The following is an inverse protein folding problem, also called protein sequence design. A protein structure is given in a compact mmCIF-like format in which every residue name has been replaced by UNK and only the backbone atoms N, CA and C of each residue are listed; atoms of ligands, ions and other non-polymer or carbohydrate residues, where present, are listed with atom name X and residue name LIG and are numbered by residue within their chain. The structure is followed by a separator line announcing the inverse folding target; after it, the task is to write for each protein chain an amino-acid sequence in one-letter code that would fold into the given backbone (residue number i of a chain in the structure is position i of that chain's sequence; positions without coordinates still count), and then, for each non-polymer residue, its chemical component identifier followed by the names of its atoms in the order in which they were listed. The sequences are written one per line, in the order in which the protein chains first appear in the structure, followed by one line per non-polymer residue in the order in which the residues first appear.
data_IF_070034073644
#
_entry.id   IF_070034073644
#
_cell.length_a   1.000
_cell.length_b   1.000
_cell.length_c   1.000
_cell.angle_alpha   90.00
_cell.angle_beta   90.00
_cell.angle_gamma   90.00
#
_symmetry.space_group_name_H-M   'P 1'
#
loop_
_entity.id
_entity.type
_entity.pdbx_description
1 polymer ?
#
# COMPACT_ATOMS: atom_id res chain seq x y z
N UNK A 1 28.74 21.18 -17.58
CA UNK A 1 27.24 20.20 -17.38
C UNK A 1 25.99 21.05 -17.08
N UNK A 2 25.41 20.57 -17.88
CA UNK A 2 23.69 21.04 -17.92
C UNK A 2 23.05 20.43 -16.62
N UNK A 3 23.18 20.33 -15.31
CA UNK A 3 22.72 19.57 -14.42
C UNK A 3 21.66 20.18 -14.42
N UNK A 4 20.34 19.73 -13.98
CA UNK A 4 18.97 19.79 -13.54
C UNK A 4 19.20 19.30 -11.84
N UNK A 5 18.02 20.26 -10.84
CA UNK A 5 17.88 20.26 -9.75
C UNK A 5 17.72 18.49 -9.80
N UNK A 6 16.95 17.62 -10.42
CA UNK A 6 17.30 16.17 -9.82
C UNK A 6 18.38 15.66 -10.51
N UNK A 7 19.23 15.65 -11.18
CA UNK A 7 20.33 15.36 -11.47
C UNK A 7 21.44 16.06 -10.38
N UNK A 8 21.18 16.78 -9.34
CA UNK A 8 21.99 17.32 -8.45
C UNK A 8 21.55 16.58 -7.24
N UNK A 9 20.19 16.24 -6.87
CA UNK A 9 19.66 16.03 -5.80
C UNK A 9 20.27 13.92 -6.22
N UNK A 10 20.66 12.92 -7.20
CA UNK A 10 20.93 12.18 -7.67
C UNK A 10 22.77 11.76 -7.05
N UNK A 11 23.16 13.11 -7.73
CA UNK A 11 24.75 13.04 -6.86
C UNK A 11 24.85 13.37 -5.46
N UNK A 12 24.28 14.03 -4.84
CA UNK A 12 24.18 14.27 -3.17
C UNK A 12 23.51 13.12 -2.34
N UNK A 13 22.79 11.90 -3.31
CA UNK A 13 22.40 11.04 -3.02
C UNK A 13 23.14 9.75 -2.88
N UNK A 14 24.28 9.75 -4.19
CA UNK A 14 25.02 9.17 -4.70
C UNK A 14 26.32 9.48 -3.53
N UNK A 15 26.32 10.14 -3.39
CA UNK A 15 27.47 11.10 -2.22
C UNK A 15 27.56 10.28 -0.87
N UNK A 16 25.95 10.44 -0.28
CA UNK A 16 25.31 9.73 0.97
C UNK A 16 25.85 8.12 0.60
N UNK A 17 25.49 7.43 -0.28
CA UNK A 17 25.42 5.98 -0.37
C UNK A 17 27.36 5.87 -0.62
N UNK A 18 28.31 6.66 -1.17
CA UNK A 18 29.72 6.44 -1.09
C UNK A 18 29.99 6.27 0.56
N UNK A 19 29.34 7.46 1.20
CA UNK A 19 29.85 7.43 2.35
C UNK A 19 29.82 5.81 3.63
N UNK A 20 28.43 5.53 2.94
CA UNK A 20 27.89 4.55 3.37
C UNK A 20 28.58 3.05 2.64
N UNK A 21 28.65 3.34 1.72
CA UNK A 21 30.08 2.15 1.19
C UNK A 21 31.75 2.27 1.96
N UNK A 22 31.86 2.83 2.18
CA UNK A 22 33.01 2.99 2.77
C UNK A 22 32.71 2.27 4.11
N UNK A 23 31.96 3.06 4.92
CA UNK A 23 31.42 2.27 6.18
C UNK A 23 31.33 0.68 6.46
N UNK A 24 30.59 0.17 5.43
CA UNK A 24 30.08 -0.78 5.05
C UNK A 24 31.41 -1.53 4.85
N UNK A 25 32.38 -1.10 3.61
CA UNK A 25 33.57 -1.64 3.59
C UNK A 25 34.76 -1.75 4.61
N UNK A 26 34.75 -0.82 5.97
CA UNK A 26 35.41 -1.45 6.87
C UNK A 26 35.10 -2.14 7.85
N UNK A 27 33.80 -2.64 7.54
CA UNK A 27 33.33 -3.81 8.57
C UNK A 27 31.87 -3.33 9.54
N UNK A 28 31.62 -1.65 9.38
CA UNK A 28 30.81 -1.49 10.30
C UNK A 28 29.05 -1.72 9.78
N UNK A 29 28.39 -2.11 10.97
CA UNK A 29 26.91 -2.41 10.90
C UNK A 29 26.26 -0.90 9.93
N UNK A 30 25.30 -0.64 9.16
CA UNK A 30 24.71 0.44 8.87
C UNK A 30 23.37 0.77 9.91
N UNK A 31 23.53 1.97 10.06
CA UNK A 31 22.43 2.46 10.51
C UNK A 31 21.07 2.90 9.58
N UNK A 32 19.75 3.22 10.08
CA UNK A 32 19.20 3.38 8.52
C UNK A 32 19.32 4.33 7.54
N UNK A 33 19.69 5.61 7.97
CA UNK A 33 19.89 6.29 6.54
C UNK A 33 21.11 6.02 5.80
N UNK A 34 21.92 5.20 6.33
CA UNK A 34 23.30 4.66 5.57
C UNK A 34 22.93 3.64 4.77
N UNK A 35 21.83 2.63 5.32
CA UNK A 35 20.90 1.63 4.63
C UNK A 35 20.02 2.01 3.40
N UNK A 36 19.36 2.94 3.77
CA UNK A 36 18.66 3.65 2.93
C UNK A 36 20.02 4.24 1.58
N UNK A 37 20.63 4.78 1.97
CA UNK A 37 21.56 5.43 0.77
C UNK A 37 22.52 4.57 0.31
N UNK A 38 22.81 3.12 0.68
CA UNK A 38 23.51 2.39 -0.21
C UNK A 38 22.78 1.08 -1.02
N UNK A 39 21.52 1.51 -0.45
CA UNK A 39 21.00 0.17 -1.87
C UNK A 39 20.41 1.36 -2.77
N UNK A 40 20.01 2.80 -2.86
CA UNK A 40 19.32 3.36 -3.48
C UNK A 40 20.51 3.95 -4.33
N UNK A 41 21.65 3.91 -4.10
CA UNK A 41 22.85 4.18 -4.98
C UNK A 41 23.59 3.21 -5.66
N UNK A 42 23.32 2.07 -4.83
CA UNK A 42 23.78 0.39 -5.93
C UNK A 42 22.56 0.29 -6.97
N UNK A 43 21.20 0.30 -6.42
CA UNK A 43 20.12 0.40 -7.95
C UNK A 43 20.23 1.38 -8.67
N UNK A 44 20.99 2.67 -8.55
CA UNK A 44 20.98 4.00 -9.20
C UNK A 44 22.53 3.43 -10.29
N UNK A 45 23.46 2.52 -9.90
CA UNK A 45 24.19 2.42 -10.91
C UNK A 45 24.42 0.81 -11.60
N UNK A 46 23.22 -0.09 -11.49
CA UNK A 46 22.37 -1.25 -11.54
C UNK A 46 22.09 -0.41 -13.15
N UNK A 47 20.69 0.45 -12.52
CA UNK A 47 20.06 1.09 -13.64
C UNK A 47 20.81 2.33 -14.71
N UNK A 48 22.38 2.52 -14.31
CA UNK A 48 22.96 3.09 -15.33
C UNK A 48 23.91 1.74 -16.42
N UNK A 49 23.84 0.79 -15.93
CA UNK A 49 24.19 -0.94 -16.33
C UNK A 49 23.10 -1.65 -17.35
N UNK A 50 22.11 -0.76 -17.26
CA UNK A 50 20.86 -1.49 -18.09
C UNK A 50 19.81 -2.74 -17.55
N UNK A 51 19.99 -2.63 -16.54
CA UNK A 51 19.57 -3.98 -16.01
C UNK A 51 18.22 -3.63 -15.38
N UNK A 52 17.12 -4.34 -15.76
CA UNK A 52 15.57 -4.56 -15.67
C UNK A 52 15.03 -4.10 -14.51
N UNK A 53 13.96 -3.25 -14.28
CA UNK A 53 13.25 -2.67 -12.85
C UNK A 53 13.20 -3.92 -12.18
N UNK A 54 12.55 -5.19 -13.13
CA UNK A 54 12.15 -6.75 -12.20
C UNK A 54 13.24 -7.44 -11.52
N UNK A 55 14.55 -7.34 -12.30
CA UNK A 55 15.54 -7.56 -11.81
C UNK A 55 16.28 -7.01 -10.31
N UNK A 56 16.17 -5.39 -10.57
CA UNK A 56 16.64 -4.74 -9.67
C UNK A 56 15.42 -4.52 -8.03
N UNK A 57 14.25 -5.35 -8.50
CA UNK A 57 13.55 -5.09 -6.88
C UNK A 57 14.03 -6.62 -6.46
N UNK A 58 14.54 -7.77 -7.07
CA UNK A 58 15.07 -8.83 -6.33
C UNK A 58 16.41 -8.31 -6.34
N UNK A 59 17.16 -8.09 -7.19
CA UNK A 59 18.72 -7.76 -6.62
C UNK A 59 18.60 -6.57 -5.62
N UNK A 60 17.92 -5.97 -4.90
CA UNK A 60 18.15 -5.24 -3.82
C UNK A 60 18.05 -5.54 -2.96
N UNK A 61 17.33 -6.97 -2.32
CA UNK A 61 17.03 -7.80 -1.67
C UNK A 61 18.75 -8.72 -1.35
N UNK A 62 19.47 -8.47 -1.82
CA UNK A 62 20.82 -9.00 -2.27
C UNK A 62 21.65 -8.29 -1.45
N UNK A 63 21.65 -7.19 -1.15
CA UNK A 63 23.26 -5.96 -1.12
C UNK A 63 23.14 -6.21 0.29
N UNK A 64 22.28 -6.08 1.21
CA UNK A 64 22.81 -5.92 2.93
C UNK A 64 21.81 -7.31 3.62
N UNK A 65 22.02 -7.85 4.46
CA UNK A 65 21.71 -8.61 5.03
C UNK A 65 21.50 -8.48 6.67
N UNK A 66 20.98 -9.32 7.68
CA UNK A 66 20.55 -8.71 8.82
C UNK A 66 21.97 -8.69 10.10
N UNK A 67 23.09 -8.78 9.55
CA UNK A 67 23.83 -8.94 9.69
C UNK A 67 25.04 -7.82 9.64
N UNK A 68 24.70 -7.20 8.40
CA UNK A 68 25.09 -5.87 7.97
C UNK A 68 24.33 -4.72 8.38
N UNK A 69 23.85 -4.57 8.72
CA UNK A 69 22.39 -3.17 9.68
C UNK A 69 22.51 -3.34 10.84
N UNK A 70 22.37 -2.22 12.21
CA UNK A 70 22.10 -2.13 13.15
C UNK A 70 20.61 -3.14 13.63
N UNK A 71 20.46 -3.51 14.69
CA UNK A 71 19.37 -3.82 15.33
C UNK A 71 17.92 -3.01 15.17
N UNK A 72 16.89 -3.56 14.76
CA UNK A 72 15.49 -2.58 14.23
C UNK A 72 15.61 -1.65 12.65
N UNK A 73 16.77 -1.93 12.28
CA UNK A 73 16.65 -1.32 10.86
C UNK A 73 15.61 -2.26 10.14
N UNK A 74 15.96 -3.31 9.88
CA UNK A 74 15.00 -4.34 9.31
C UNK A 74 13.87 -3.78 9.54
N UNK A 75 13.44 -3.56 10.60
CA UNK A 75 11.77 -3.83 11.22
C UNK A 75 11.49 -1.60 10.80
N UNK A 76 12.47 -0.95 10.59
CA UNK A 76 11.77 0.13 10.34
C UNK A 76 11.93 0.20 8.50
N UNK A 77 12.84 -0.27 8.10
CA UNK A 77 13.32 -0.25 6.53
C UNK A 77 12.01 -0.90 5.72
N UNK A 78 10.38 -1.18 5.36
CA UNK A 78 9.89 -1.41 5.02
C UNK A 78 10.23 -1.17 3.25
N UNK A 79 10.80 -0.25 2.83
CA UNK A 79 10.98 -0.19 1.25
C UNK A 79 12.21 0.82 1.23
N UNK A 80 12.50 0.54 -0.24
CA UNK A 80 14.03 1.93 -0.73
C UNK A 80 13.03 2.04 -2.17
N UNK A 81 13.22 3.14 -2.25
CA UNK A 81 12.67 3.96 -3.45
C UNK A 81 13.49 4.38 -4.36
N UNK A 82 13.83 4.25 -5.68
CA UNK A 82 14.51 5.37 -6.35
C UNK A 82 14.39 5.35 -7.65
N UNK A 83 14.10 6.70 -8.60
CA UNK A 83 14.12 7.01 -9.93
C UNK A 83 15.29 6.67 -10.47
N UNK A 84 15.43 5.97 -11.69
CA UNK A 84 16.53 6.15 -12.38
C UNK A 84 16.43 6.52 -13.86
N UNK A 85 17.20 6.42 -14.68
CA UNK A 85 17.05 6.92 -16.03
C UNK A 85 17.54 5.42 -16.84
N UNK A 86 16.43 4.42 -17.25
CA UNK A 86 17.09 3.10 -17.95
C UNK A 86 17.21 3.61 -19.09
N UNK A 87 17.57 2.53 -20.35
CA UNK A 87 17.82 2.41 -21.51
C UNK A 87 16.56 3.30 -22.06
N UNK A 88 14.96 3.19 -21.68
CA UNK A 88 14.06 3.01 -21.77
C UNK A 88 12.94 4.37 -21.06
N UNK A 89 13.99 5.42 -20.77
CA UNK A 89 13.69 6.31 -19.81
C UNK A 89 13.57 5.96 -18.27
N UNK A 90 13.21 7.23 -17.93
CA UNK A 90 12.85 7.37 -16.24
C UNK A 90 11.87 5.82 -15.65
N UNK A 91 12.44 5.42 -14.96
CA UNK A 91 11.29 4.15 -14.04
C UNK A 91 11.79 4.68 -12.67
N UNK A 92 10.40 4.24 -11.69
CA UNK A 92 10.83 3.78 -10.64
C UNK A 92 11.14 2.59 -9.71
N UNK A 93 12.27 2.53 -9.45
CA UNK A 93 12.49 1.02 -8.31
C UNK A 93 11.94 1.02 -6.98
N UNK A 94 11.21 0.12 -6.47
CA UNK A 94 10.72 -0.14 -4.91
C UNK A 94 11.28 -1.50 -4.88
N UNK A 95 12.29 -1.44 -3.52
CA UNK A 95 13.06 -2.79 -3.28
C UNK A 95 12.14 -2.75 -2.10
N UNK A 96 11.04 -3.90 -1.76
CA UNK A 96 10.31 -3.75 -0.71
C UNK A 96 10.89 -5.01 0.22
N UNK A 97 11.15 -5.04 1.62
CA UNK A 97 11.84 -5.55 2.10
C UNK A 97 13.12 -5.81 2.16
N UNK A 98 13.89 -4.76 1.68
CA UNK A 98 15.32 -4.90 1.22
C UNK A 98 16.82 -5.67 2.49
N UNK A 99 16.00 -5.55 3.83
CA UNK A 99 17.01 -6.68 4.67
C UNK A 99 16.15 -7.81 5.04
N UNK A 100 15.91 -8.36 4.22
CA UNK A 100 15.13 -9.54 4.53
C UNK A 100 16.25 -10.73 4.61
N UNK A 101 17.18 -11.35 4.66
CA UNK A 101 17.68 -12.11 4.71
C UNK A 101 19.10 -12.03 5.32
N UNK A 102 19.73 -13.09 6.20
CA UNK A 102 20.58 -12.99 7.05
C UNK A 102 22.23 -12.33 6.79
N UNK A 103 22.36 -12.96 5.56
CA UNK A 103 23.77 -12.31 4.90
C UNK A 103 23.48 -11.56 3.61
N UNK A 104 23.61 -10.54 3.18
CA UNK A 104 23.92 -9.59 2.05
C UNK A 104 25.20 -10.08 1.00
N UNK A 105 25.07 -9.90 0.24
CA UNK A 105 26.16 -9.93 -0.91
C UNK A 105 27.28 -8.68 -0.98
N UNK A 106 28.26 -8.30 -0.39
CA UNK A 106 29.24 -7.99 -0.19
C UNK A 106 29.25 -7.42 -1.90
N UNK A 107 30.02 -7.93 -2.75
CA UNK A 107 30.15 -7.65 -4.46
C UNK A 107 29.03 -7.18 -4.75
N UNK A 108 27.38 -7.24 -4.86
CA UNK A 108 26.91 -6.26 -5.27
C UNK A 108 26.71 -4.86 -3.94
N UNK A 109 26.66 -4.98 -2.58
CA UNK A 109 26.90 -3.65 -2.16
C UNK A 109 27.72 -2.92 -1.83
N UNK A 110 29.33 -3.34 -2.92
CA UNK A 110 30.23 -2.56 -3.29
C UNK A 110 30.38 -2.56 -4.72
N UNK A 111 29.30 -2.59 -5.38
CA UNK A 111 29.47 -2.40 -6.64
C UNK A 111 29.90 -1.14 -7.32
N UNK A 112 31.04 -0.99 -8.29
CA UNK A 112 31.30 0.11 -8.67
C UNK A 112 32.25 0.97 -7.70
N UNK A 113 32.48 0.66 -6.63
CA UNK A 113 33.00 1.59 -5.05
C UNK A 113 34.67 1.07 -5.34
N UNK A 114 35.08 0.11 -5.99
CA UNK A 114 36.28 -0.28 -5.56
C UNK A 114 36.96 -0.97 -4.55
N UNK A 115 35.96 -0.76 -3.42
CA UNK A 115 36.26 -0.99 -1.93
C UNK A 115 36.00 -2.86 -2.25
N UNK A 116 36.40 -3.53 -0.72
CA UNK A 116 36.12 -4.86 -0.73
C UNK A 116 35.51 -4.68 1.02
N UNK A 117 34.71 -5.91 1.41
CA UNK A 117 34.18 -5.87 2.72
C UNK A 117 35.50 -6.52 3.45
N UNK A 118 35.71 -5.59 4.70
CA UNK A 118 36.85 -6.50 5.64
C UNK A 118 35.49 -7.05 6.56
N UNK A 119 36.38 -8.05 7.43
CA UNK A 119 36.01 -8.68 8.64
C UNK A 119 35.05 -7.54 9.44
N UNK A 120 33.91 -7.99 10.10
CA UNK A 120 33.16 -7.13 10.46
C UNK A 120 33.85 -6.79 12.14
N UNK A 121 33.71 -5.44 12.18
CA UNK A 121 34.72 -5.08 13.65
C UNK A 121 33.69 -4.33 14.89
N UNK A 122 33.84 -4.89 15.94
CA UNK A 122 32.88 -4.54 17.04
C UNK A 122 32.59 -3.35 17.02
N UNK A 123 30.73 -2.96 17.48
CA UNK A 123 30.39 -2.14 16.88
C UNK A 123 30.91 -1.07 17.84
N UNK A 124 30.92 0.23 17.60
CA UNK A 124 30.93 1.59 18.55
C UNK A 124 29.06 1.02 19.35
N UNK A 125 29.18 1.22 21.14
CA UNK A 125 28.61 1.08 21.36
C UNK A 125 27.43 2.13 21.74
N UNK A 126 26.47 1.64 20.65
CA UNK A 126 25.19 2.73 20.43
C UNK A 126 23.93 1.70 20.12
N UNK A 127 23.73 1.31 21.65
CA UNK A 127 22.48 0.90 21.57
C UNK A 127 21.04 1.33 20.76
N UNK A 128 20.57 0.39 20.09
CA UNK A 128 18.91 1.23 19.87
C UNK A 128 18.03 -0.08 20.40
N UNK A 129 16.87 0.59 21.06
CA UNK A 129 15.83 -0.20 21.06
C UNK A 129 15.58 -1.16 19.66
N UNK A 130 15.20 -2.05 19.86
CA UNK A 130 14.88 -3.38 19.00
C UNK A 130 13.87 -3.09 18.13
N UNK A 131 12.73 -2.79 18.82
CA UNK A 131 11.95 -2.34 17.81
C UNK A 131 11.20 -1.05 18.15
N UNK A 132 11.93 -0.31 17.62
CA UNK A 132 11.27 1.69 17.20
C UNK A 132 9.98 1.67 16.99
N UNK A 133 8.88 2.26 17.74
CA UNK A 133 7.78 2.46 17.32
C UNK A 133 6.43 1.30 17.51
N UNK A 134 7.11 0.23 18.45
CA UNK A 134 6.67 -0.70 18.71
C UNK A 134 4.54 -0.70 19.00
N UNK A 135 4.00 -0.88 18.86
CA UNK A 135 2.29 -1.09 19.15
C UNK A 135 2.67 -2.30 20.08
N UNK A 136 1.93 -1.68 21.30
CA UNK A 136 1.59 -2.62 23.06
C UNK A 136 -0.20 -2.74 22.75
N UNK A 137 -0.26 -3.92 22.07
CA UNK A 137 -1.85 -4.19 21.79
C UNK A 137 -2.30 -5.24 22.69
N UNK A 138 -3.79 -4.97 23.20
CA UNK A 138 -4.47 -5.91 24.26
C UNK A 138 -4.62 -7.14 22.29
N UNK A 139 -5.26 -8.16 23.25
CA UNK A 139 -5.50 -9.60 22.10
C UNK A 139 -7.10 -9.51 22.06
N UNK A 140 -7.70 -8.38 22.89
CA UNK A 140 -9.34 -8.13 22.56
C UNK A 140 -9.88 -7.62 21.32
N UNK A 141 -10.83 -8.24 20.16
CA UNK A 141 -11.30 -7.92 19.27
C UNK A 141 -12.52 -6.70 19.49
N UNK A 142 -12.57 -5.91 18.48
CA UNK A 142 -13.43 -4.82 18.42
C UNK A 142 -14.57 -4.69 17.71
N UNK A 143 -15.57 -4.51 18.37
CA UNK A 143 -16.90 -4.64 17.65
C UNK A 143 -17.35 -3.39 16.86
N UNK A 144 -17.39 -3.57 15.79
CA UNK A 144 -18.15 -2.68 14.49
C UNK A 144 -19.04 -2.34 14.67
N UNK A 145 -19.74 -1.07 14.48
CA UNK A 145 -21.37 -0.43 14.62
C UNK A 145 -22.16 -0.96 15.06
N UNK A 146 -21.65 -1.47 16.23
CA UNK A 146 -22.28 -1.68 17.62
C UNK A 146 -24.08 -1.43 17.39
N UNK A 147 -25.15 -1.97 18.01
CA UNK A 147 -26.46 -1.18 18.32
C UNK A 147 -27.31 -1.25 16.58
N UNK A 148 -26.31 -1.44 15.99
CA UNK A 148 -27.05 -0.96 14.73
C UNK A 148 -28.05 -1.89 14.11
N UNK A 149 -29.13 -1.64 13.43
CA UNK A 149 -29.79 -2.95 12.61
C UNK A 149 -28.86 -3.21 11.21
N UNK A 150 -28.84 -4.17 11.02
CA UNK A 150 -28.23 -5.12 10.36
C UNK A 150 -28.81 -5.96 9.42
N UNK A 151 -28.62 -6.26 7.66
CA UNK A 151 -29.39 -7.01 6.93
C UNK A 151 -28.74 -7.76 5.89
N UNK A 152 -28.92 -8.71 5.57
CA UNK A 152 -27.75 -9.73 4.89
C UNK A 152 -28.48 -9.95 3.48
N UNK A 153 -27.66 -9.61 2.30
CA UNK A 153 -28.31 -8.96 1.28
C UNK A 153 -27.35 -10.16 0.71
N UNK A 154 -27.76 -10.61 -0.56
CA UNK A 154 -27.05 -11.38 -1.55
C UNK A 154 -26.82 -10.87 -2.97
N UNK A 155 -25.72 -10.27 -3.33
CA UNK A 155 -25.55 -9.46 -4.55
C UNK A 155 -24.48 -10.36 -5.61
N UNK A 156 -25.01 -9.68 -6.96
CA UNK A 156 -24.92 -10.55 -7.99
C UNK A 156 -23.98 -9.23 -9.10
N UNK A 157 -23.04 -9.62 -9.35
CA UNK A 157 -22.09 -8.54 -10.86
C UNK A 157 -23.02 -9.10 -11.94
N UNK A 158 -24.15 -8.47 -12.26
CA UNK A 158 -24.41 -8.83 -13.60
C UNK A 158 -23.81 -8.03 -15.01
N UNK A 159 -22.42 -7.65 -14.57
CA UNK A 159 -21.50 -6.79 -15.65
C UNK A 159 -20.35 -7.54 -16.04
N UNK A 160 -20.14 -6.80 -16.94
CA UNK A 160 -18.47 -7.36 -17.98
C UNK A 160 -17.13 -6.95 -17.13
N UNK A 161 -17.62 -5.84 -15.83
CA UNK A 161 -16.00 -5.39 -15.12
C UNK A 161 -16.03 -5.70 -14.01
N UNK A 162 -15.53 -5.57 -13.03
CA UNK A 162 -15.21 -5.30 -11.52
C UNK A 162 -15.92 -4.07 -11.09
N UNK A 163 -17.05 -4.60 -10.21
CA UNK A 163 -17.36 -3.48 -9.26
C UNK A 163 -16.62 -3.45 -7.74
N UNK A 164 -15.99 -2.41 -6.82
CA UNK A 164 -15.94 -2.29 -5.47
C UNK A 164 -16.32 -1.52 -5.11
N UNK A 165 -17.07 -1.90 -3.66
CA UNK A 165 -18.03 -0.94 -3.58
C UNK A 165 -17.41 -0.56 -1.99
N UNK A 166 -16.87 0.89 -1.67
CA UNK A 166 -16.66 1.18 -0.20
C UNK A 166 -17.51 0.68 0.99
N UNK A 167 -16.76 0.81 2.11
CA UNK A 167 -17.61 0.66 3.82
C UNK A 167 -18.82 1.88 3.91
N UNK A 168 -18.03 3.11 3.41
CA UNK A 168 -19.07 4.21 3.69
C UNK A 168 -20.46 4.60 2.73
N UNK A 169 -19.96 3.81 1.17
CA UNK A 169 -21.05 3.95 -0.05
C UNK A 169 -22.38 3.78 0.53
N UNK A 170 -23.45 4.48 0.10
CA UNK A 170 -25.27 4.20 0.21
C UNK A 170 -25.08 2.84 -0.74
N UNK A 171 -25.76 1.77 0.32
CA UNK A 171 -25.98 0.52 -0.84
C UNK A 171 -26.83 0.33 -2.07
N UNK A 172 -27.64 1.10 -1.52
CA UNK A 172 -28.82 1.24 -2.74
C UNK A 172 -28.30 2.22 -3.85
N UNK A 173 -27.44 3.03 -4.05
CA UNK A 173 -27.24 3.67 -5.22
C UNK A 173 -25.72 3.01 -5.76
N UNK A 174 -25.28 1.49 -5.51
CA UNK A 174 -24.55 1.38 -6.31
C UNK A 174 -24.68 0.89 -7.62
N UNK A 175 -23.29 0.00 -8.37
CA UNK A 175 -23.48 0.28 -9.85
C UNK A 175 -24.45 -0.62 -10.22
N UNK A 176 -25.67 -0.01 -11.49
CA UNK A 176 -26.86 -0.52 -12.12
C UNK A 176 -26.48 -1.79 -12.21
N UNK A 177 -25.46 -2.79 -12.63
CA UNK A 177 -24.68 -3.62 -13.00
C UNK A 177 -24.74 -5.29 -11.74
N UNK A 178 -24.82 -4.67 -10.02
CA UNK A 178 -25.05 -4.82 -9.16
C UNK A 178 -26.50 -5.63 -9.10
N UNK A 179 -27.02 -6.49 -9.43
CA UNK A 179 -28.39 -7.30 -8.66
C UNK A 179 -28.45 -7.62 -7.19
N UNK A 180 -29.28 -7.04 -6.55
CA UNK A 180 -29.95 -7.12 -5.07
C UNK A 180 -31.14 -6.67 -4.92
N UNK A 181 -31.23 -6.69 -3.74
CA UNK A 181 -32.83 -6.31 -3.10
C UNK A 181 -32.94 -4.86 -2.73
N UNK A 182 -32.53 -3.65 -3.79
CA UNK A 182 -32.21 -2.42 -3.23
C UNK A 182 -33.23 -2.08 -2.74
N UNK A 183 -34.58 -2.61 -2.71
CA UNK A 183 -35.38 -1.53 -1.75
C UNK A 183 -35.10 -2.14 0.16
N UNK A 184 -34.35 -3.32 -0.11
CA UNK A 184 -33.79 -3.68 1.47
C UNK A 184 -32.46 -2.88 1.60
N UNK A 185 -31.51 -2.38 0.51
CA UNK A 185 -30.56 -1.68 1.06
C UNK A 185 -30.71 -0.37 1.05
N UNK A 186 -31.85 0.03 1.15
CA UNK A 186 -32.25 1.80 1.27
C UNK A 186 -32.13 2.18 2.86
N UNK A 187 -30.94 3.18 2.66
CA UNK A 187 -30.66 3.77 4.13
C UNK A 187 -29.71 2.83 4.63
N UNK A 188 -28.70 1.85 4.36
CA UNK A 188 -28.21 0.64 4.40
C UNK A 188 -26.41 1.07 3.54
N UNK A 189 -25.34 1.04 4.39
CA UNK A 189 -23.85 0.56 3.82
C UNK A 189 -23.77 -0.71 3.86
N UNK A 190 -22.16 -1.37 3.87
CA UNK A 190 -21.33 -2.23 4.02
C UNK A 190 -21.50 -2.14 5.38
N UNK A 191 -21.24 -3.49 6.41
CA UNK A 191 -20.90 -3.46 7.63
C UNK A 191 -19.57 -4.31 7.02
N UNK A 192 -18.50 -3.30 7.04
CA UNK A 192 -17.36 -3.93 7.06
C UNK A 192 -16.17 -2.33 7.87
N UNK A 193 -14.83 -2.60 8.15
CA UNK A 193 -14.04 -1.97 8.53
C UNK A 193 -13.84 -0.76 7.85
N UNK A 194 -14.24 0.86 8.54
CA UNK A 194 -14.21 1.81 8.00
C UNK A 194 -12.73 2.20 7.12
N UNK A 195 -12.68 2.31 5.48
CA UNK A 195 -12.03 2.65 4.61
C UNK A 195 -11.92 1.14 3.72
N UNK A 196 -12.27 0.31 3.99
CA UNK A 196 -12.14 -0.89 3.02
C UNK A 196 -13.23 -0.87 1.94
N UNK A 197 -13.58 -2.25 1.77
CA UNK A 197 -14.40 -2.11 0.09
C UNK A 197 -14.40 -4.13 -0.10
N UNK A 198 -16.29 -3.99 -0.69
CA UNK A 198 -16.11 -5.44 -0.83
C UNK A 198 -15.74 -5.46 -2.12
N UNK A 199 -15.35 -6.34 -2.80
CA UNK A 199 -14.78 -6.28 -4.77
C UNK A 199 -16.04 -7.56 -5.05
N UNK A 200 -16.62 -7.32 -6.52
CA UNK A 200 -17.31 -8.28 -6.89
C UNK A 200 -16.71 -8.55 -8.26
N UNK A 201 -15.88 -9.90 -8.86
CA UNK A 201 -15.86 -9.77 -10.01
C UNK A 201 -17.09 -10.01 -11.13
N UNK A 202 -16.85 -9.80 -12.06
CA UNK A 202 -17.83 -10.38 -12.84
C UNK A 202 -18.74 -11.96 -13.35
N UNK A 203 -19.67 -12.10 -13.00
CA UNK A 203 -20.90 -12.97 -12.30
C UNK A 203 -20.64 -13.30 -10.73
N UNK A 204 -19.80 -12.71 -10.07
CA UNK A 204 -19.62 -13.17 -8.52
C UNK A 204 -20.77 -12.89 -8.01
N UNK A 205 -21.38 -14.58 -7.45
CA UNK A 205 -22.06 -14.15 -6.27
C UNK A 205 -21.85 -13.94 -4.83
N UNK A 206 -22.00 -12.75 -3.79
CA UNK A 206 -21.63 -12.78 -3.05
C UNK A 206 -22.62 -12.77 -1.73
N UNK A 207 -22.70 -13.06 -0.60
CA UNK A 207 -23.45 -12.30 0.95
C UNK A 207 -22.70 -11.54 1.38
N UNK A 208 -23.32 -10.45 1.74
CA UNK A 208 -22.78 -9.46 2.24
C UNK A 208 -23.29 -8.69 3.74
N UNK A 209 -23.34 -8.12 4.49
CA UNK A 209 -23.80 -7.84 5.77
C UNK A 209 -23.68 -6.23 5.48
N UNK A 210 -24.99 -5.69 5.20
CA UNK A 210 -25.47 -4.65 5.64
C UNK A 210 -25.49 -3.72 6.87
N UNK A 211 -24.88 -2.29 7.06
CA UNK A 211 -25.40 -1.80 8.80
C UNK A 211 -26.24 -0.98 8.40
N UNK A 212 -27.21 -0.12 9.22
CA UNK A 212 -27.97 1.24 9.07
C UNK A 212 -27.20 2.25 9.46
N UNK A 213 -27.43 3.50 8.02
CA UNK A 213 -26.61 4.52 8.31
C UNK A 213 -27.51 5.17 9.60
N UNK A 214 -26.31 5.82 10.18
CA UNK A 214 -26.81 6.96 11.08
C UNK A 214 -27.08 8.36 11.16
N UNK A 215 -26.74 8.83 12.46
CA UNK A 215 -26.99 10.40 12.45
C UNK A 215 -28.17 11.13 12.05
N UNK A 216 -28.35 12.00 11.11
CA UNK A 216 -29.66 12.66 10.59
C UNK A 216 -29.91 11.95 9.10
N UNK A 217 -29.60 10.68 8.81
CA UNK A 217 -30.24 9.62 7.85
C UNK A 217 -30.59 10.50 6.42
N UNK A 218 -29.38 11.35 6.37
CA UNK A 218 -29.81 12.23 4.86
C UNK A 218 -28.90 11.56 3.69
N UNK A 219 -29.08 10.96 2.74
CA UNK A 219 -28.33 10.66 1.52
C UNK A 219 -28.17 11.81 0.26
N UNK A 220 -27.30 12.07 -0.11
CA UNK A 220 -27.12 12.78 -0.95
C UNK A 220 -25.79 12.41 -2.08
N UNK A 221 -25.50 12.57 -3.28
CA UNK A 221 -23.92 11.76 -4.26
C UNK A 221 -24.88 10.68 -4.75
N UNK A 222 -23.93 10.24 -4.85
CA UNK A 222 -23.67 8.78 -5.49
C UNK A 222 -24.26 8.99 -7.05
N UNK A 223 -25.20 8.44 -7.03
CA UNK A 223 -26.20 8.35 -8.35
C UNK A 223 -27.50 9.31 -8.22
N UNK A 224 -27.91 10.02 -7.68
CA UNK A 224 -28.60 10.92 -7.10
C UNK A 224 -29.89 9.82 -7.09
N UNK A 225 -30.23 9.15 -6.80
CA UNK A 225 -31.44 7.75 -6.66
C UNK A 225 -32.22 8.55 -5.35
N UNK A 226 -31.47 8.85 -4.03
CA UNK A 226 -32.08 9.01 -2.96
C UNK A 226 -32.61 10.89 -2.55
N UNK A 227 -31.04 11.16 -2.76
CA UNK A 227 -30.60 13.08 -2.63
C UNK A 227 -32.02 13.48 -1.79
N UNK A 228 -31.80 13.19 -0.62
CA UNK A 228 -32.32 13.67 0.63
C UNK A 228 -32.46 12.97 1.72
N UNK A 229 -33.36 12.86 2.76
CA UNK A 229 -33.63 12.36 4.39
C UNK A 229 -34.53 11.28 3.85
N UNK A 230 -34.25 9.94 4.48
CA UNK A 230 -34.61 8.61 4.46
C UNK A 230 -35.89 8.72 5.12
N UNK A 231 -36.98 8.61 3.75
CA UNK A 231 -38.71 8.37 4.64
C UNK A 231 -39.41 7.46 3.58
N UNK A 232 -40.30 7.13 4.07
CA UNK A 232 -40.68 6.53 3.21
C UNK A 232 -41.55 6.83 2.00
N UNK A 233 -41.36 7.94 1.99
CA UNK A 233 -42.14 9.02 0.87
C UNK A 233 -40.43 8.72 -0.46
N UNK A 234 -39.61 9.39 -0.07
CA UNK A 234 -38.42 9.20 -0.60
C UNK A 234 -37.59 7.90 -1.04
N UNK A 235 -38.42 6.61 -0.14
CA UNK A 235 -38.14 4.95 -0.92
C UNK A 235 -38.90 5.09 -2.07
N UNK A 236 -40.02 4.91 -1.92
CA UNK A 236 -40.84 4.77 -2.76
C UNK A 236 -40.49 5.90 -4.50
N UNK A 237 -40.18 6.88 -4.06
CA UNK A 237 -39.45 7.51 -5.33
C UNK A 237 -38.89 7.41 -5.83
N UNK A 238 -37.48 6.51 -5.28
CA UNK A 238 -35.95 6.09 -5.56
C UNK A 238 -36.25 4.71 -5.98
N UNK A 239 -37.28 4.16 -5.71
CA UNK A 239 -37.16 2.95 -6.48
C UNK A 239 -37.92 2.81 -7.65
N UNK A 240 -38.76 4.25 -7.95
CA UNK A 240 -39.27 4.29 -9.27
C UNK A 240 -38.20 4.78 -10.20
N UNK A 241 -37.00 5.33 -9.66
CA UNK A 241 -36.04 6.03 -10.26
C UNK A 241 -35.21 4.71 -10.88
N UNK A 242 -34.73 3.75 -9.93
CA UNK A 242 -34.17 2.42 -9.93
C UNK A 242 -34.68 1.75 -11.39
N UNK A 243 -35.97 1.92 -11.10
CA UNK A 243 -36.54 0.88 -12.35
C UNK A 243 -36.63 1.54 -13.58
N UNK A 244 -36.98 3.00 -13.58
CA UNK A 244 -36.62 3.79 -14.57
C UNK A 244 -35.07 3.62 -15.65
N UNK A 245 -34.27 3.93 -14.73
CA UNK A 245 -32.95 4.48 -14.89
C UNK A 245 -31.92 2.75 -15.40
N UNK A 246 -33.11 1.16 -15.14
CA UNK A 246 -32.63 0.43 -15.05
C UNK A 246 -31.32 -0.24 -14.35
N UNK A 247 -31.53 0.31 -13.00
CA UNK A 247 -30.54 -0.27 -12.07
C UNK A 247 -31.48 -1.73 -11.91
N UNK A 248 -30.50 -2.86 -11.61
CA UNK A 248 -31.08 -4.60 -11.61
C UNK A 248 -31.27 -4.87 -10.25
N UNK A 249 -32.58 -4.95 -9.97
CA UNK A 249 -33.20 -5.44 -8.56
C UNK A 249 -33.58 -6.57 -9.04
N UNK A 250 -33.33 -7.44 -7.81
CA UNK A 250 -34.27 -9.02 -7.43
C UNK A 250 -35.40 -8.86 -6.88
#
# INVERSE_FOLDING_TARGET
MHLSPKDIDKLVLHNAGIVAQKRYARGLKLNYPETVALIATQLLEFIRDGESVATLMNKGKQLLGLQDVMEGVADMLHEVQVEGTFPDGTKLVTVHHPVCREKGTPELALYGSGLTRKEQTDLPDNFINAVPGEYLLQEAELTLNEGREVVELEVTNMGDRPVQVGSHYPFFETNAKLQFDREKAFGYRLNIPAGTAVRFEPGERKQVQLVALAGDRKVFGGNNLIDGELTDTTKAAAMQKVAKEGFLNS
#
